data_IF_132648202653
#
_entry.id   IF_132648202653
#
_cell.length_a   1.000
_cell.length_b   1.000
_cell.length_c   1.000
_cell.angle_alpha   90.00
_cell.angle_beta   90.00
_cell.angle_gamma   90.00
#
_symmetry.space_group_name_H-M   'P 1'
#
loop_
_entity.id
_entity.type
_entity.pdbx_description
1 polymer ?
#
# COMPACT_ATOMS: atom_id res chain seq x y z
N UNK A 1 14.90 6.07 0.25
CA UNK A 1 14.62 5.33 -1.05
C UNK A 1 13.45 4.66 -0.92
N UNK A 2 12.98 4.41 -1.76
CA UNK A 2 11.79 3.12 -1.98
C UNK A 2 11.93 2.32 -3.14
N UNK A 3 11.70 1.31 -3.12
CA UNK A 3 11.25 0.27 -4.53
C UNK A 3 10.04 1.10 -5.48
N UNK A 4 10.54 0.77 -6.55
CA UNK A 4 9.71 1.55 -7.50
C UNK A 4 8.26 0.16 -8.03
N UNK A 5 8.89 -1.07 -7.89
CA UNK A 5 7.66 -1.89 -8.22
C UNK A 5 6.57 -1.73 -7.59
N UNK A 6 5.87 -1.19 -6.03
CA UNK A 6 4.45 -0.56 -5.98
C UNK A 6 3.96 -0.14 -6.18
N UNK A 7 4.16 0.69 -7.44
CA UNK A 7 4.12 2.20 -8.23
C UNK A 7 3.91 1.31 -9.57
N UNK A 8 4.01 0.13 -10.03
CA UNK A 8 4.03 -0.47 -11.09
C UNK A 8 2.82 -0.35 -12.16
N UNK A 9 1.76 0.23 -11.31
CA UNK A 9 0.65 0.59 -12.02
C UNK A 9 0.19 1.82 -12.40
N UNK A 10 1.08 2.59 -11.86
CA UNK A 10 0.69 3.84 -12.51
C UNK A 10 0.76 4.27 -13.99
N UNK A 11 1.43 3.56 -14.73
CA UNK A 11 1.32 3.77 -16.50
C UNK A 11 0.41 3.45 -17.04
N UNK A 12 -0.61 2.29 -16.48
CA UNK A 12 -1.32 2.08 -17.21
C UNK A 12 -2.54 2.40 -16.78
N UNK A 13 -2.50 2.91 -15.27
CA UNK A 13 -3.72 3.91 -14.72
C UNK A 13 -3.68 5.27 -15.44
N UNK A 14 -2.66 5.70 -15.62
CA UNK A 14 -2.39 7.16 -16.43
C UNK A 14 -3.06 7.14 -17.94
N UNK A 15 -2.65 5.75 -18.59
CA UNK A 15 -3.19 5.85 -19.85
C UNK A 15 -4.95 5.25 -19.94
N UNK A 16 -5.76 4.81 -18.98
CA UNK A 16 -6.83 5.05 -18.76
C UNK A 16 -7.72 5.78 -18.70
N UNK A 17 -6.86 6.86 -18.03
CA UNK A 17 -7.19 8.25 -17.79
C UNK A 17 -6.78 8.81 -18.71
N UNK A 18 -6.32 8.57 -19.94
CA UNK A 18 -6.22 9.32 -21.23
C UNK A 18 -5.24 10.79 -21.09
N UNK A 19 -4.21 9.82 -20.46
CA UNK A 19 -2.70 10.85 -19.79
C UNK A 19 -1.46 9.94 -20.79
N UNK A 20 -0.53 10.56 -20.92
CA UNK A 20 0.22 9.97 -21.84
C UNK A 20 1.27 10.16 -20.26
N UNK A 21 2.00 8.86 -20.02
CA UNK A 21 2.82 8.45 -18.49
C UNK A 21 3.80 9.03 -18.69
N UNK A 22 4.55 9.18 -20.28
CA UNK A 22 5.96 8.99 -20.32
C UNK A 22 6.48 10.66 -19.94
N UNK A 23 5.82 11.77 -20.24
CA UNK A 23 6.46 13.28 -19.97
C UNK A 23 6.33 13.15 -17.99
N UNK A 24 5.40 12.71 -17.40
CA UNK A 24 4.93 12.89 -16.51
C UNK A 24 6.22 11.83 -15.48
N UNK A 25 6.03 10.74 -15.92
CA UNK A 25 7.53 10.18 -15.81
C UNK A 25 8.87 11.02 -15.21
N UNK A 26 9.31 11.20 -16.69
CA UNK A 26 10.24 11.88 -16.68
C UNK A 26 10.38 13.17 -15.97
N UNK A 27 9.54 13.91 -16.10
CA UNK A 27 9.14 14.99 -14.80
C UNK A 27 9.81 14.30 -13.12
N UNK A 28 9.50 13.12 -12.70
CA UNK A 28 9.53 12.95 -11.55
C UNK A 28 11.38 12.09 -11.97
N UNK A 29 12.04 11.72 -12.49
CA UNK A 29 13.34 10.72 -12.83
C UNK A 29 13.06 9.54 -13.00
N UNK A 30 11.97 9.30 -13.60
CA UNK A 30 11.54 8.02 -13.79
C UNK A 30 12.01 8.16 -15.76
N UNK A 31 12.80 7.25 -16.19
CA UNK A 31 13.59 7.32 -17.51
C UNK A 31 12.26 6.98 -18.58
N UNK A 32 11.65 6.15 -18.41
CA UNK A 32 10.73 5.64 -19.10
C UNK A 32 9.97 4.67 -18.58
N UNK A 33 8.49 3.71 -19.09
CA UNK A 33 7.56 3.10 -18.47
C UNK A 33 8.09 1.79 -18.27
N UNK A 34 9.73 1.35 -18.85
CA UNK A 34 10.35 -0.16 -18.72
C UNK A 34 11.06 0.16 -17.48
N UNK A 35 11.33 0.84 -16.67
CA UNK A 35 12.06 1.08 -15.39
C UNK A 35 10.95 0.51 -14.08
N UNK A 36 9.53 0.44 -14.56
CA UNK A 36 8.73 -0.39 -13.46
C UNK A 36 8.81 -1.89 -13.69
N UNK A 37 9.41 -2.30 -14.78
CA UNK A 37 9.76 -4.19 -14.98
C UNK A 37 11.22 -4.39 -14.26
N UNK A 38 11.83 -3.32 -13.77
CA UNK A 38 12.66 -3.55 -13.08
C UNK A 38 12.51 -4.01 -10.96
N UNK A 39 12.36 -4.71 -10.98
CA UNK A 39 12.21 -4.99 -9.42
C UNK A 39 12.87 -4.33 -8.50
N UNK A 40 13.94 -4.23 -8.76
CA UNK A 40 15.50 -3.48 -7.90
C UNK A 40 15.54 -2.09 -8.15
N UNK A 41 14.70 -1.13 -9.39
CA UNK A 41 14.49 -0.48 -9.66
C UNK A 41 14.13 0.54 -8.19
N UNK A 42 14.86 1.60 -7.93
CA UNK A 42 14.47 2.44 -6.60
C UNK A 42 14.74 3.91 -6.94
N UNK A 43 13.80 4.84 -5.89
CA UNK A 43 13.96 6.19 -6.50
C UNK A 43 13.95 6.65 -4.74
N UNK A 44 14.17 8.09 -4.97
CA UNK A 44 13.77 8.59 -3.14
C UNK A 44 12.14 8.93 -2.71
N UNK A 45 11.92 8.53 -1.71
CA UNK A 45 10.68 8.14 -0.84
C UNK A 45 9.68 9.46 -1.45
N UNK A 46 10.16 10.93 -0.93
CA UNK A 46 9.40 11.94 -1.41
C UNK A 46 9.52 11.88 -2.87
N UNK A 47 10.16 11.60 -3.82
CA UNK A 47 10.04 11.19 -5.52
C UNK A 47 8.81 10.45 -5.56
N UNK A 48 8.35 9.44 -4.92
CA UNK A 48 7.51 8.38 -4.71
C UNK A 48 5.83 9.13 -4.62
N UNK A 49 6.28 9.84 -2.98
CA UNK A 49 4.67 10.75 -2.90
C UNK A 49 4.58 12.06 -4.42
N UNK A 50 5.18 12.81 -4.31
CA UNK A 50 4.77 13.96 -5.51
C UNK A 50 4.55 13.15 -6.78
N UNK A 51 5.30 12.06 -7.43
CA UNK A 51 4.16 11.38 -8.34
C UNK A 51 2.94 10.72 -7.70
N UNK A 52 2.80 10.20 -6.99
CA UNK A 52 1.44 9.74 -6.39
C UNK A 52 0.19 11.29 -6.41
N UNK A 53 0.87 12.24 -5.87
CA UNK A 53 -0.41 13.51 -5.81
C UNK A 53 0.30 13.62 -6.99
N UNK A 54 1.04 14.40 -7.76
CA UNK A 54 1.11 14.55 -9.68
C UNK A 54 -0.31 13.48 -10.16
N UNK A 55 -0.36 12.56 -10.19
CA UNK A 55 -1.27 11.73 -10.59
C UNK A 55 -2.49 11.99 -10.34
N UNK A 56 -2.59 12.29 -9.35
CA UNK A 56 -4.10 12.40 -8.55
C UNK A 56 -4.60 13.92 -9.10
N UNK A 57 -3.94 14.44 -8.98
CA UNK A 57 -4.14 16.10 -8.97
C UNK A 57 -4.31 15.89 -11.00
N UNK A 58 -3.63 15.47 -12.25
CA UNK A 58 -4.00 15.75 -13.29
C UNK A 58 -4.93 14.62 -13.85
N UNK A 59 -5.03 13.13 -13.45
CA UNK A 59 -6.41 12.69 -13.20
C UNK A 59 -7.70 13.08 -12.86
N UNK A 60 -7.52 13.89 -12.12
CA UNK A 60 -9.07 14.41 -10.91
C UNK A 60 -9.12 13.16 -10.29
N UNK A 61 -8.37 12.21 -9.63
CA UNK A 61 -9.19 11.01 -9.19
C UNK A 61 -8.19 11.21 -7.50
N UNK A 62 -8.84 11.77 -6.94
CA UNK A 62 -8.35 11.77 -5.21
C UNK A 62 -7.57 10.84 -4.63
N UNK A 63 -8.26 9.58 -5.27
CA UNK A 63 -7.94 8.27 -4.33
C UNK A 63 -6.97 7.39 -5.06
N UNK A 64 -6.15 8.02 -6.54
CA UNK A 64 -5.40 7.78 -7.43
C UNK A 64 -4.09 6.43 -6.61
N UNK A 65 -3.61 6.75 -5.27
CA UNK A 65 -2.69 5.63 -4.91
C UNK A 65 -3.67 4.48 -4.39
N UNK A 66 -4.69 4.77 -3.98
CA UNK A 66 -5.43 3.48 -3.57
C UNK A 66 -6.16 2.39 -5.05
N UNK A 67 -6.07 3.12 -5.99
CA UNK A 67 -6.56 2.40 -7.39
C UNK A 67 -4.79 1.26 -7.82
N UNK A 68 -4.05 2.18 -7.45
CA UNK A 68 -2.50 1.75 -7.47
C UNK A 68 -2.20 0.63 -6.61
N UNK A 69 -2.45 0.94 -5.45
CA UNK A 69 -2.21 -0.67 -4.63
C UNK A 69 -3.43 -1.96 -4.89
N UNK A 70 -4.55 -0.98 -5.21
CA UNK A 70 -5.62 -2.27 -5.97
C UNK A 70 -4.58 -3.23 -6.95
N UNK A 71 -3.89 -2.81 -7.83
CA UNK A 71 -3.08 -3.74 -8.90
C UNK A 71 -2.07 -4.31 -8.15
N UNK A 72 -1.66 -4.26 -7.17
CA UNK A 72 -0.07 -4.80 -6.04
C UNK A 72 -0.75 -6.01 -5.28
N UNK A 73 0.40 -6.80 -6.15
CA UNK A 73 0.02 -8.07 -5.06
C UNK A 73 1.29 -8.36 -3.77
N UNK A 74 1.58 -9.15 -3.73
CA UNK A 74 2.97 -9.46 -2.55
C UNK A 74 4.34 -9.48 -3.10
N UNK A 75 4.01 -9.57 -4.27
CA UNK A 75 5.20 -10.02 -5.37
C UNK A 75 5.87 -8.27 -5.13
N UNK A 76 5.48 -7.28 -5.18
CA UNK A 76 5.85 -6.01 -5.27
C UNK A 76 6.84 -5.54 -4.30
N UNK A 77 6.84 -6.74 -3.25
CA UNK A 77 7.82 -6.80 -2.38
C UNK A 77 9.03 -7.11 -2.47
N UNK A 78 9.28 -7.77 -3.62
CA UNK A 78 10.24 -8.81 -3.53
C UNK A 78 10.62 -9.65 -2.96
N UNK A 79 12.13 -9.69 -1.59
CA UNK A 79 12.58 -10.93 -1.13
C UNK A 79 11.75 -11.15 0.24
N UNK A 80 11.09 -9.70 0.30
CA UNK A 80 9.70 -9.70 1.42
C UNK A 80 8.58 -10.73 1.28
N UNK A 81 8.10 -10.24 -0.16
CA UNK A 81 7.12 -11.19 -0.34
C UNK A 81 7.04 -12.11 -0.92
N UNK A 82 8.43 -13.14 -0.63
CA UNK A 82 9.05 -14.29 -0.63
C UNK A 82 9.19 -15.02 0.89
N UNK A 83 9.29 -14.07 1.48
CA UNK A 83 9.24 -14.21 3.16
C UNK A 83 7.86 -15.12 3.58
N UNK A 84 7.04 -13.64 3.43
CA UNK A 84 5.74 -13.58 3.66
C UNK A 84 4.62 -14.95 3.39
N UNK A 85 5.39 -15.83 1.79
CA UNK A 85 4.76 -16.78 1.23
C UNK A 85 5.02 -18.02 2.03
N UNK A 86 6.38 -18.14 2.62
CA UNK A 86 7.21 -19.48 3.28
C UNK A 86 6.95 -19.03 4.50
N UNK A 87 6.13 -18.46 5.31
CA UNK A 87 5.77 -18.48 6.53
C UNK A 87 4.25 -19.58 6.94
N UNK A 88 4.81 -20.05 7.65
CA UNK A 88 3.67 -21.75 8.45
C UNK A 88 2.54 -20.67 8.77
N UNK A 89 2.44 -19.85 9.15
CA UNK A 89 1.36 -18.54 9.83
C UNK A 89 0.89 -17.03 9.80
N UNK A 90 0.00 -16.62 9.65
CA UNK A 90 -0.19 -15.42 9.64
C UNK A 90 0.54 -14.33 10.27
N UNK A 91 0.86 -14.30 11.67
CA UNK A 91 1.61 -13.90 12.54
C UNK A 91 2.79 -13.87 12.31
N UNK A 92 3.88 -15.04 11.87
CA UNK A 92 4.81 -15.13 11.02
C UNK A 92 5.26 -14.59 9.96
N UNK A 93 4.28 -14.11 9.19
CA UNK A 93 4.33 -13.79 7.79
C UNK A 93 4.12 -12.18 8.02
N UNK A 94 3.18 -11.86 8.93
CA UNK A 94 3.28 -10.12 9.53
C UNK A 94 4.23 -10.03 9.99
N UNK A 95 5.04 -10.80 11.26
CA UNK A 95 6.26 -10.31 11.71
C UNK A 95 7.16 -9.99 10.51
N UNK A 96 7.73 -10.59 9.79
CA UNK A 96 8.58 -10.64 8.77
C UNK A 96 8.25 -9.38 7.89
N UNK A 97 7.10 -9.64 7.27
CA UNK A 97 6.73 -7.69 6.79
C UNK A 97 7.31 -6.44 7.86
N UNK A 98 6.96 -6.81 9.15
CA UNK A 98 7.06 -5.78 10.05
C UNK A 98 8.77 -5.62 9.99
N UNK A 99 9.55 -6.77 9.92
CA UNK A 99 10.94 -6.97 10.77
C UNK A 99 11.44 -6.71 9.25
N UNK A 100 11.20 -6.81 8.12
CA UNK A 100 11.89 -6.81 6.93
C UNK A 100 11.82 -5.72 5.86
N UNK A 101 10.34 -4.29 6.18
CA UNK A 101 10.08 -3.52 5.24
C UNK A 101 10.85 -2.64 4.91
N UNK A 102 12.11 -1.87 5.91
CA UNK A 102 13.18 -1.36 5.70
C UNK A 102 13.96 -1.60 4.53
N UNK A 103 13.95 -3.10 4.16
CA UNK A 103 14.69 -3.20 2.66
C UNK A 103 14.07 -2.42 1.53
N UNK A 104 13.01 -2.83 1.61
CA UNK A 104 11.84 -2.53 0.84
C UNK A 104 11.70 -0.46 0.28
N UNK A 105 11.03 0.18 1.72
CA UNK A 105 10.70 1.05 2.30
C UNK A 105 11.70 1.37 3.43
N UNK A 106 12.45 2.74 2.75
CA UNK A 106 12.93 3.46 3.91
C UNK A 106 12.36 5.06 4.02
N UNK A 107 11.25 4.92 4.37
CA UNK A 107 10.73 6.17 4.38
C UNK A 107 9.30 6.22 5.23
N UNK A 108 8.88 4.59 5.37
CA UNK A 108 7.77 4.71 6.15
C UNK A 108 7.64 3.27 6.83
N UNK A 109 7.25 2.74 7.87
CA UNK A 109 7.50 1.56 8.68
C UNK A 109 5.59 1.26 8.61
N UNK A 110 6.24 -0.36 8.91
CA UNK A 110 4.76 -1.23 9.15
C UNK A 110 4.53 -1.28 10.94
N UNK A 111 3.86 -1.41 11.45
CA UNK A 111 3.57 -2.35 12.76
C UNK A 111 2.27 -3.52 12.85
N UNK A 112 2.62 -4.45 13.44
CA UNK A 112 1.48 -5.01 13.89
C UNK A 112 1.21 -4.88 15.61
N UNK A 113 0.16 -4.02 16.08
CA UNK A 113 -0.50 -4.08 17.36
C UNK A 113 -1.20 -5.33 17.84
N UNK A 114 -1.56 -5.84 18.75
CA UNK A 114 -2.45 -6.34 19.51
C UNK A 114 -3.39 -5.46 20.74
N UNK A 115 -4.52 -5.41 20.72
CA UNK A 115 -5.22 -4.78 21.77
C UNK A 115 -6.30 -5.60 22.03
N UNK A 116 -6.63 -6.16 22.97
CA UNK A 116 -7.73 -7.13 23.15
C UNK A 116 -7.71 -8.03 22.37
N UNK A 117 -9.40 -8.12 21.89
CA UNK A 117 -9.41 -8.96 20.70
C UNK A 117 -9.25 -8.92 19.31
N UNK A 118 -8.59 -7.37 18.92
CA UNK A 118 -8.17 -6.86 17.56
C UNK A 118 -6.63 -7.08 17.34
N UNK A 119 -6.18 -7.02 16.20
CA UNK A 119 -4.72 -6.73 15.77
C UNK A 119 -5.39 -5.91 14.68
N UNK A 120 -4.28 -5.10 14.75
CA UNK A 120 -3.64 -4.04 13.64
C UNK A 120 -2.55 -4.06 13.03
N UNK A 121 -2.69 -3.79 11.85
CA UNK A 121 -1.70 -3.88 11.03
C UNK A 121 -1.65 -2.28 10.40
N UNK A 122 -0.65 -1.61 10.97
CA UNK A 122 -0.40 -0.29 9.96
C UNK A 122 0.25 -0.11 9.30
N UNK A 123 0.22 1.15 8.32
CA UNK A 123 1.39 1.97 8.09
C UNK A 123 1.72 3.42 8.18
N UNK A 124 2.95 3.50 8.50
CA UNK A 124 2.81 5.15 8.78
C UNK A 124 4.41 5.89 8.27
N UNK A 125 4.20 6.93 7.59
CA UNK A 125 5.10 7.88 6.75
C UNK A 125 6.03 8.26 7.87
N UNK A 126 7.22 8.16 8.25
CA UNK A 126 7.78 9.17 8.60
C UNK A 126 8.65 10.04 8.78
N UNK A 127 8.97 10.13 7.76
CA UNK A 127 9.80 11.09 6.73
C UNK A 127 8.80 12.42 6.76
N UNK A 128 9.38 13.43 7.06
CA UNK A 128 8.65 14.78 7.22
C UNK A 128 8.64 15.82 6.00
N UNK A 129 7.65 16.13 5.93
CA UNK A 129 7.42 17.36 4.41
C UNK A 129 7.12 16.77 3.06
N UNK A 130 6.76 14.93 3.19
CA UNK A 130 6.42 14.90 2.08
C UNK A 130 5.27 14.55 1.40
N UNK A 131 5.30 15.22 -0.10
CA UNK A 131 4.35 16.23 -0.36
C UNK A 131 3.31 14.84 -0.95
N UNK A 132 2.01 14.07 -1.12
CA UNK A 132 1.51 12.98 -1.50
C UNK A 132 1.08 12.04 0.08
N UNK A 133 1.48 11.81 0.97
CA UNK A 133 1.76 10.95 1.75
C UNK A 133 0.14 10.20 2.08
N UNK A 134 -1.01 11.12 2.07
CA UNK A 134 -2.10 10.42 1.70
C UNK A 134 -2.37 9.17 0.54
N UNK A 135 -1.96 9.44 -0.51
CA UNK A 135 -1.86 8.26 -1.86
C UNK A 135 -1.07 7.09 -1.31
N UNK A 136 0.39 7.84 -1.24
CA UNK A 136 1.21 6.64 -0.49
C UNK A 136 0.86 5.63 0.75
N UNK A 137 -0.04 6.21 1.73
CA UNK A 137 -0.93 5.63 2.98
C UNK A 137 -2.05 4.79 2.04
N UNK A 138 -2.87 5.27 1.30
CA UNK A 138 -3.46 4.53 0.38
C UNK A 138 -3.05 3.55 -0.38
N UNK A 139 -2.46 3.20 -0.86
CA UNK A 139 -1.74 2.31 -1.59
C UNK A 139 -0.97 1.37 -0.78
N UNK A 140 -0.35 1.83 -0.06
CA UNK A 140 0.00 0.78 1.06
C UNK A 140 -0.97 0.60 1.73
N UNK A 141 -2.46 0.77 2.47
CA UNK A 141 -3.37 0.35 2.98
C UNK A 141 -3.56 -1.07 1.65
N UNK A 142 -4.19 -0.85 0.61
CA UNK A 142 -4.51 -1.45 -0.78
C UNK A 142 -3.58 -2.81 -0.28
N UNK A 143 -2.25 -2.85 -0.40
CA UNK A 143 -1.28 -3.63 -0.78
C UNK A 143 -1.27 -4.60 0.19
N UNK A 144 -1.55 -3.89 1.75
CA UNK A 144 -2.03 -4.99 3.07
C UNK A 144 -3.06 -5.33 2.94
N UNK A 145 -4.13 -5.03 2.52
CA UNK A 145 -5.26 -5.32 2.01
C UNK A 145 -5.06 -7.14 1.77
N UNK A 146 -4.47 -6.67 0.45
CA UNK A 146 -4.14 -7.76 -1.10
C UNK A 146 -3.34 -8.80 -0.09
N UNK A 147 -2.33 -8.42 0.92
CA UNK A 147 -1.40 -8.97 1.37
C UNK A 147 -2.04 -10.13 2.48
N UNK A 148 -3.58 -9.58 3.20
CA UNK A 148 -4.11 -10.42 4.13
C UNK A 148 -4.73 -11.15 3.56
N UNK A 149 -5.73 -11.07 2.12
CA UNK A 149 -6.48 -12.07 1.41
C UNK A 149 -5.50 -13.25 1.35
N UNK A 150 -4.43 -13.16 0.77
CA UNK A 150 -3.68 -13.93 0.34
C UNK A 150 -2.71 -14.87 1.72
N UNK A 151 -2.91 -14.24 2.16
CA UNK A 151 -2.88 -15.10 3.81
C UNK A 151 -3.64 -15.79 4.07
N UNK A 152 -4.51 -15.28 4.33
CA UNK A 152 -5.74 -15.58 4.88
C UNK A 152 -6.70 -16.21 4.41
N UNK A 153 -6.75 -15.78 2.61
CA UNK A 153 -7.80 -16.08 1.81
C UNK A 153 -8.57 -15.71 1.71
N UNK A 154 -9.87 -15.61 0.95
CA UNK A 154 -10.97 -15.04 0.24
C UNK A 154 -12.10 -14.60 0.95
N UNK A 155 -12.17 -15.18 2.12
CA UNK A 155 -13.14 -14.57 2.93
C UNK A 155 -12.60 -14.00 4.01
N UNK A 156 -11.92 -13.71 4.06
CA UNK A 156 -11.14 -12.16 5.21
C UNK A 156 -10.85 -11.24 5.04
N UNK A 157 -11.81 -10.32 5.61
CA UNK A 157 -12.42 -9.16 5.77
C UNK A 157 -11.56 -8.43 7.37
N UNK A 158 -11.35 -7.19 7.14
CA UNK A 158 -10.96 -6.50 8.47
C UNK A 158 -12.35 -6.26 8.94
N UNK A 159 -12.12 -5.75 10.05
CA UNK A 159 -13.36 -5.35 11.22
C UNK A 159 -13.69 -3.71 10.56
N UNK A 160 -12.17 -2.75 10.53
CA UNK A 160 -12.32 -1.75 10.05
C UNK A 160 -11.04 -1.31 9.28
N UNK A 161 -11.29 -0.54 8.43
CA UNK A 161 -9.85 0.78 7.86
C UNK A 161 -9.95 1.76 8.43
N UNK A 162 -8.83 2.05 9.14
CA UNK A 162 -8.45 3.13 9.28
C UNK A 162 -7.50 4.03 7.92
N UNK A 163 -8.47 5.66 8.33
CA UNK A 163 -7.11 6.07 7.21
C UNK A 163 -6.57 7.30 7.96
N UNK A 164 -5.22 7.88 8.56
CA UNK A 164 -4.78 8.97 8.51
C UNK A 164 -5.52 10.50 8.14
N UNK A 165 -5.68 10.49 6.81
CA UNK A 165 -5.89 11.23 6.06
C UNK A 165 -7.88 11.98 6.38
N UNK A 166 -7.52 13.37 5.79
CA UNK A 166 -9.04 14.01 5.94
C UNK A 166 -10.32 12.76 5.46
N UNK A 167 -11.28 12.91 5.52
CA UNK A 167 -12.69 12.51 4.82
C UNK A 167 -12.73 12.55 3.42
N UNK A 168 -12.91 11.74 2.35
CA UNK A 168 -12.78 12.58 1.18
C UNK A 168 -14.20 12.90 0.63
N UNK A 169 -14.20 13.92 -0.20
CA UNK A 169 -15.82 14.12 -0.65
C UNK A 169 -16.17 12.71 -1.09
N UNK A 170 -15.73 11.96 -1.81
CA UNK A 170 -16.24 10.54 -2.59
C UNK A 170 -15.82 9.09 -1.72
N UNK A 171 -16.51 8.61 -0.75
CA UNK A 171 -15.90 7.64 -0.15
C UNK A 171 -15.75 6.37 -0.81
N UNK A 172 -16.80 5.89 -1.84
CA UNK A 172 -17.22 4.64 -2.33
C UNK A 172 -16.24 4.16 -3.12
N UNK A 173 -15.00 4.64 -3.67
CA UNK A 173 -13.74 3.98 -4.00
C UNK A 173 -12.94 2.63 -2.99
N UNK A 174 -12.61 3.19 -1.76
CA UNK A 174 -12.70 2.95 -0.39
C UNK A 174 -13.76 1.96 0.11
N UNK A 175 -15.08 2.26 0.27
CA UNK A 175 -15.89 1.08 0.67
C UNK A 175 -16.04 0.20 -0.63
N UNK A 176 -16.31 0.34 -2.03
CA UNK A 176 -16.34 -0.79 -2.34
C UNK A 176 -14.80 -1.64 -2.33
N UNK A 177 -14.01 -1.73 -2.29
CA UNK A 177 -13.01 -1.78 -2.10
C UNK A 177 -12.43 -2.50 -1.02
N UNK A 178 -12.61 -2.29 0.23
CA UNK A 178 -12.19 -2.69 1.53
C UNK A 178 -12.86 -3.66 1.45
N UNK A 179 -14.63 -3.31 1.52
CA UNK A 179 -15.96 -4.11 1.88
C UNK A 179 -15.84 -3.94 3.62
N UNK A 180 -15.14 -2.98 4.06
CA UNK A 180 -15.51 -2.73 5.74
C UNK A 180 -15.63 -1.58 6.21
N UNK A 181 -16.20 -0.96 7.15
CA UNK A 181 -16.10 0.28 7.76
C UNK A 181 -15.18 0.55 7.58
N UNK A 182 -15.34 2.08 7.59
CA UNK A 182 -14.49 3.23 7.11
C UNK A 182 -14.08 4.18 8.26
N UNK A 183 -12.88 4.88 8.74
CA UNK A 183 -12.77 5.92 9.68
C UNK A 183 -11.52 6.57 9.07
N UNK A 184 -11.61 8.01 8.67
CA UNK A 184 -10.87 8.81 8.64
C UNK A 184 -11.11 9.49 9.70
N UNK A 185 -9.55 10.83 9.72
CA UNK A 185 -8.20 10.93 10.65
C UNK A 185 -8.59 10.59 11.76
N UNK A 186 -7.90 9.07 11.67
CA UNK A 186 -7.16 8.35 12.51
C UNK A 186 -5.74 8.50 13.07
N UNK A 187 -5.86 8.46 14.04
CA UNK A 187 -3.95 8.74 14.65
C UNK A 187 -3.29 7.92 13.18
N UNK A 188 -3.70 6.81 12.78
CA UNK A 188 -2.54 5.59 12.26
C UNK A 188 -3.15 5.10 11.09
N UNK A 189 -3.06 5.03 9.80
CA UNK A 189 -3.55 3.98 9.06
C UNK A 189 -3.25 2.76 9.35
N UNK A 190 -4.45 2.11 9.53
CA UNK A 190 -4.09 0.80 9.56
C UNK A 190 -5.60 -0.06 9.32
N UNK A 191 -5.37 -1.60 9.33
CA UNK A 191 -6.63 -2.44 9.07
C UNK A 191 -6.36 -3.09 10.36
N UNK A 192 -7.93 -3.13 10.69
CA UNK A 192 -8.00 -3.64 12.05
C UNK A 192 -8.86 -5.17 11.59
N UNK A 193 -8.42 -6.01 12.46
CA UNK A 193 -8.88 -7.25 12.39
C UNK A 193 -8.94 -8.48 13.38
N UNK A 194 -9.76 -9.50 14.00
CA UNK A 194 -9.78 -9.89 15.02
C UNK A 194 -8.32 -10.88 15.04
N UNK A 195 -7.89 -11.00 15.85
CA UNK A 195 -6.13 -11.28 16.74
C UNK A 195 -6.71 -12.74 16.62
N UNK A 196 -7.88 -13.36 16.36
CA UNK A 196 -7.77 -14.95 16.29
C UNK A 196 -7.37 -15.56 15.13
N UNK A 197 -7.42 -14.18 13.37
CA UNK A 197 -6.65 -14.49 12.09
C UNK A 197 -5.11 -14.76 12.55
N UNK A 198 -4.43 -14.01 13.81
CA UNK A 198 -2.86 -14.27 13.59
C UNK A 198 -2.41 -15.99 14.00
N UNK A 199 -2.82 -16.52 15.08
CA UNK A 199 -2.17 -18.22 14.74
C UNK A 199 -2.76 -19.41 13.30
N UNK A 200 -3.98 -18.42 12.59
CA UNK A 200 -4.12 -19.21 11.06
C UNK A 200 -3.22 -19.76 10.90
N UNK A 201 -3.16 -21.27 9.98
CA UNK A 201 -2.04 -21.22 9.01
C UNK A 201 -2.17 -20.21 7.57
N UNK A 202 -1.17 -20.14 6.83
CA UNK A 202 -1.25 -19.07 5.40
C UNK A 202 -1.51 -20.31 4.75
N UNK A 203 -2.57 -19.34 3.47
CA UNK A 203 -3.24 -20.13 2.81
C UNK A 203 -3.19 -20.39 1.35
N UNK A 204 -1.30 -19.99 1.32
CA UNK A 204 -0.60 -20.20 0.22
C UNK A 204 -0.29 -21.29 -0.45
#
# INVERSE_FOLDING_TARGET
MIRIAPLGAVPALLREFGIDPEPLLRAHGIKDTETFKDQEATMPFAMGGRLLKTCAERTLCPYFGLLVGQRADSSVLGSVGLLLRNAPDVITALNELVTNLALHDRGATCFLDISGNDAFLGYEVYVHGVAGTDQVSDLAMAVGWNIMRTLCGPTWLPSEVRLRHEHPLDIEPYRRYFNAPLKFNAEHSSLVFPASWLPQPTQL
#
